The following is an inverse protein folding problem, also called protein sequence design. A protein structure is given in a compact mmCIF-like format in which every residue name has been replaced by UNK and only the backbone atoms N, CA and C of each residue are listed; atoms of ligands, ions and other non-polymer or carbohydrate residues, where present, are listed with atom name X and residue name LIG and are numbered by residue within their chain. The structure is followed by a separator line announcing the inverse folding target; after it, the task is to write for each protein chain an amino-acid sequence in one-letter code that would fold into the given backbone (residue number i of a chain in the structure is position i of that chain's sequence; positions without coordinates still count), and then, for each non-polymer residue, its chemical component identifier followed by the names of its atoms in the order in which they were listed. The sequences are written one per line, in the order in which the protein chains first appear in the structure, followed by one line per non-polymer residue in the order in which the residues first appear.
data_IF_196762478778
#
_entry.id   IF_196762478778
#
_cell.length_a   1.000
_cell.length_b   1.000
_cell.length_c   1.000
_cell.angle_alpha   90.00
_cell.angle_beta   90.00
_cell.angle_gamma   90.00
#
_symmetry.space_group_name_H-M   'P 1'
#
loop_
_entity.id
_entity.type
_entity.pdbx_description
1 polymer ?
#
# COMPACT_ATOMS: atom_id res chain seq x y z
N UNK A 1 -0.18 32.13 -24.07
CA UNK A 1 1.20 31.55 -23.95
C UNK A 1 1.78 31.27 -22.87
N UNK A 2 2.64 32.43 -22.88
CA UNK A 2 3.44 32.42 -21.83
C UNK A 2 3.28 32.75 -20.28
N UNK A 3 2.04 33.51 -20.04
CA UNK A 3 1.50 33.06 -18.91
C UNK A 3 0.76 31.95 -18.48
N UNK A 4 0.00 31.12 -19.48
CA UNK A 4 -0.33 29.65 -19.27
C UNK A 4 1.05 28.67 -19.38
N UNK A 5 2.53 28.59 -19.72
CA UNK A 5 3.08 27.88 -19.22
C UNK A 5 4.06 28.16 -18.04
N UNK A 6 3.69 29.45 -17.67
CA UNK A 6 4.37 29.84 -15.84
C UNK A 6 3.54 28.97 -15.35
N UNK A 7 1.89 28.64 -15.39
CA UNK A 7 0.91 28.35 -14.25
C UNK A 7 1.51 27.03 -14.15
N UNK A 8 1.38 26.23 -15.73
CA UNK A 8 1.50 24.97 -15.59
C UNK A 8 3.11 24.55 -15.11
N UNK A 9 4.26 24.69 -15.42
CA UNK A 9 5.51 25.12 -14.62
C UNK A 9 4.93 25.00 -12.74
N UNK A 10 4.08 25.93 -12.50
CA UNK A 10 4.54 26.16 -10.71
C UNK A 10 3.55 24.69 -10.48
N UNK A 11 2.62 24.09 -11.24
CA UNK A 11 1.78 22.94 -10.89
C UNK A 11 2.69 21.63 -10.57
N UNK A 12 4.25 21.57 -10.92
CA UNK A 12 4.82 20.67 -11.34
C UNK A 12 5.84 20.58 -10.35
N UNK A 13 5.92 21.51 -9.28
CA UNK A 13 6.40 21.37 -7.65
C UNK A 13 5.94 21.49 -6.79
N UNK A 14 4.34 20.98 -6.77
CA UNK A 14 3.69 20.84 -5.53
C UNK A 14 3.64 19.31 -5.53
N UNK A 15 4.68 18.50 -6.06
CA UNK A 15 4.82 16.68 -5.93
C UNK A 15 4.96 16.50 -4.20
N UNK A 16 4.13 16.23 -3.58
CA UNK A 16 3.39 15.86 -2.37
C UNK A 16 4.30 15.25 -1.64
N UNK A 17 4.71 15.93 -0.27
CA UNK A 17 5.86 15.46 0.94
C UNK A 17 4.67 13.87 1.46
N UNK A 18 4.76 12.83 0.72
CA UNK A 18 4.00 11.98 1.41
C UNK A 18 4.67 11.33 2.75
N UNK A 19 3.69 11.80 3.73
CA UNK A 19 4.14 11.21 4.69
C UNK A 19 3.32 9.30 4.59
N UNK A 20 4.98 8.26 4.80
CA UNK A 20 4.34 7.15 4.88
C UNK A 20 2.73 7.08 5.97
N UNK A 21 1.97 6.69 5.29
CA UNK A 21 0.56 6.17 6.12
C UNK A 21 1.13 4.43 6.58
N UNK A 22 1.02 4.58 7.81
CA UNK A 22 0.90 3.10 8.81
C UNK A 22 0.48 2.43 7.84
N UNK A 23 0.71 1.13 7.31
CA UNK A 23 0.03 -0.17 6.94
C UNK A 23 -0.61 -0.51 7.68
N UNK A 24 -1.80 -0.45 7.55
CA UNK A 24 -3.09 -1.89 8.46
C UNK A 24 -2.72 -1.63 9.44
N UNK A 25 -3.02 -0.13 10.03
CA UNK A 25 -2.73 0.12 11.49
C UNK A 25 -4.04 -1.46 12.45
N UNK A 26 -5.50 -1.50 11.60
CA UNK A 26 -6.07 -2.25 12.76
C UNK A 26 -5.73 -3.25 12.49
N UNK A 27 -4.32 -3.60 11.52
CA UNK A 27 -4.34 -5.33 11.10
C UNK A 27 -4.94 -5.91 9.79
N UNK A 28 -5.28 -7.60 9.89
CA UNK A 28 -5.67 -7.99 8.47
C UNK A 28 -6.27 -9.30 8.98
N UNK A 29 -6.55 -9.74 8.35
CA UNK A 29 -6.76 -11.58 8.48
C UNK A 29 -6.66 -12.01 7.12
N UNK A 30 -6.15 -13.09 6.79
CA UNK A 30 -5.61 -14.13 5.64
C UNK A 30 -6.20 -15.04 6.29
N UNK A 31 -7.55 -15.54 5.37
CA UNK A 31 -8.40 -17.00 5.25
C UNK A 31 -7.98 -17.71 4.22
N UNK A 32 -6.94 -17.48 3.12
CA UNK A 32 -6.50 -17.62 2.17
C UNK A 32 -5.92 -17.56 1.19
N UNK A 33 -4.48 -18.46 0.85
CA UNK A 33 -3.57 -18.31 0.14
C UNK A 33 -3.24 -17.26 -0.97
N UNK A 34 -4.69 -17.25 -1.12
CA UNK A 34 -4.26 -16.03 -2.51
C UNK A 34 -4.59 -14.79 -1.97
N UNK A 35 -5.18 -14.49 -0.83
CA UNK A 35 -4.71 -13.14 -0.21
C UNK A 35 -3.70 -12.91 0.25
N UNK A 36 -2.90 -13.62 0.61
CA UNK A 36 -1.14 -13.79 0.93
C UNK A 36 -0.24 -13.94 -0.02
N UNK A 37 -0.11 -14.30 -1.20
CA UNK A 37 0.32 -14.31 -2.46
C UNK A 37 -0.24 -12.59 -3.17
N UNK A 38 -1.08 -12.60 -2.54
CA UNK A 38 -1.21 -10.91 -3.55
C UNK A 38 -0.98 -9.38 -2.63
N UNK A 39 -0.46 -10.11 -1.38
CA UNK A 39 -0.77 -9.06 -0.04
C UNK A 39 0.22 -7.73 -0.89
N UNK A 40 1.30 -8.00 -1.68
CA UNK A 40 1.89 -6.80 -1.96
C UNK A 40 1.58 -5.92 -3.38
N UNK A 41 0.50 -6.58 -4.31
CA UNK A 41 -0.41 -6.13 -4.92
C UNK A 41 -1.58 -5.45 -4.69
N UNK A 42 -2.27 -5.78 -3.30
CA UNK A 42 -3.27 -5.34 -2.92
C UNK A 42 -2.91 -3.94 -1.83
N UNK A 43 -1.49 -4.02 -1.20
CA UNK A 43 -0.89 -3.22 -0.86
C UNK A 43 0.40 -2.86 -1.01
N UNK A 44 0.34 -1.91 -1.97
CA UNK A 44 1.87 -1.76 -3.24
C UNK A 44 2.32 -0.77 -2.10
N UNK A 45 3.51 -1.05 -1.72
CA UNK A 45 4.70 -0.26 -0.70
C UNK A 45 4.54 -0.50 0.37
N UNK A 46 4.18 -1.36 1.14
CA UNK A 46 3.50 -1.84 2.56
C UNK A 46 5.04 -3.23 2.44
N UNK A 47 5.74 -2.59 3.54
CA UNK A 47 6.94 -3.16 3.88
C UNK A 47 6.74 -3.90 5.52
N UNK A 48 5.85 -3.35 6.18
CA UNK A 48 5.36 -3.65 7.35
C UNK A 48 4.00 -3.36 7.68
N UNK A 49 3.43 -4.52 8.84
CA UNK A 49 1.95 -4.31 9.07
C UNK A 49 1.70 -3.89 10.30
N UNK A 50 1.06 -2.71 11.00
CA UNK A 50 1.19 -1.92 12.13
C UNK A 50 0.47 -2.78 12.96
N UNK A 51 -0.52 -3.25 12.50
CA UNK A 51 -1.54 -4.01 13.17
C UNK A 51 -1.31 -5.22 13.28
N UNK A 52 -2.43 -6.06 14.04
CA UNK A 52 -2.55 -7.41 14.25
C UNK A 52 -2.92 -7.94 12.70
N UNK A 53 -1.87 -9.37 12.80
CA UNK A 53 -1.95 -10.20 11.64
C UNK A 53 -2.81 -11.42 12.07
N UNK A 54 -3.67 -11.79 11.40
CA UNK A 54 -4.52 -12.93 11.81
C UNK A 54 -4.60 -13.94 10.91
N UNK A 55 -4.25 -14.79 10.53
CA UNK A 55 -4.18 -15.59 9.59
C UNK A 55 -4.94 -17.59 10.23
N UNK A 56 -5.83 -17.25 9.13
CA UNK A 56 -6.90 -18.25 9.79
C UNK A 56 -7.34 -18.98 8.38
N UNK A 57 -7.11 -20.03 7.76
CA UNK A 57 -7.75 -20.59 6.81
C UNK A 57 -7.07 -22.25 6.58
N UNK A 58 -8.46 -22.97 6.14
CA UNK A 58 -7.67 -24.42 6.25
C UNK A 58 -6.22 -25.04 5.19
N UNK A 59 -6.41 -24.19 4.05
CA UNK A 59 -6.09 -24.85 3.11
C UNK A 59 -4.64 -23.04 2.44
N UNK A 60 -4.14 -22.17 3.88
CA UNK A 60 -2.58 -21.85 3.79
C UNK A 60 -1.90 -22.46 4.23
N UNK A 61 -0.72 -22.59 2.82
CA UNK A 61 0.51 -23.76 3.06
C UNK A 61 1.50 -22.67 2.89
N UNK A 62 1.88 -21.25 2.84
CA UNK A 62 2.86 -20.85 3.01
C UNK A 62 2.63 -19.65 3.09
N UNK A 63 3.84 -18.37 3.55
CA UNK A 63 3.36 -17.07 4.09
C UNK A 63 4.23 -16.60 3.17
N UNK A 64 4.72 -16.72 1.93
CA UNK A 64 5.34 -16.03 0.93
C UNK A 64 4.31 -14.88 -0.12
N UNK A 65 4.67 -14.06 0.28
CA UNK A 65 3.87 -12.81 -1.13
C UNK A 65 4.49 -11.32 -1.13
#
# INVERSE_FOLDING_TARGET
MKTTTLLIAFSFFFQTLTISQTCLPEGITFSTQAEIDNFQTNYPGCTEISGVVTIKGNNITNLDG
#
